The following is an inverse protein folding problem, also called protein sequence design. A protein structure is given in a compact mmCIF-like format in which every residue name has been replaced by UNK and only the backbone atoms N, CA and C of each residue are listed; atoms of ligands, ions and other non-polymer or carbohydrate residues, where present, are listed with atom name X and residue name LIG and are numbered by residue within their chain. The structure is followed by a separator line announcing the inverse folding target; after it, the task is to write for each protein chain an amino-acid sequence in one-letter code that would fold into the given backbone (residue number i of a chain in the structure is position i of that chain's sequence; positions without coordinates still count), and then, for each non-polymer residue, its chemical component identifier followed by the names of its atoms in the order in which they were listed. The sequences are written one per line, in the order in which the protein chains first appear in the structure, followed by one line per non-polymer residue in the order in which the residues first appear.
data_IF_988229064943
#
_entry.id   IF_988229064943
#
_cell.length_a   1.000
_cell.length_b   1.000
_cell.length_c   1.000
_cell.angle_alpha   90.00
_cell.angle_beta   90.00
_cell.angle_gamma   90.00
#
_symmetry.space_group_name_H-M   'P 1'
#
loop_
_entity.id
_entity.type
_entity.pdbx_description
1 polymer ?
#
# COMPACT_ATOMS: atom_id res chain seq x y z
N UNK A 1 18.97 -69.67 33.01
CA UNK A 1 18.18 -69.04 31.92
C UNK A 1 17.34 -68.51 32.74
N UNK A 2 16.09 -67.56 31.53
CA UNK A 2 16.69 -66.53 31.83
C UNK A 2 16.06 -65.35 32.86
N UNK A 3 16.18 -63.64 33.30
CA UNK A 3 16.52 -62.51 32.62
C UNK A 3 15.01 -61.64 32.89
N UNK A 4 15.63 -60.62 33.25
CA UNK A 4 14.19 -59.44 33.48
C UNK A 4 13.06 -59.31 34.67
N UNK A 5 12.83 -58.09 35.20
CA UNK A 5 13.37 -57.02 34.93
C UNK A 5 13.52 -55.97 36.29
N UNK A 6 14.89 -55.20 36.32
CA UNK A 6 15.06 -53.82 35.77
C UNK A 6 13.84 -52.78 37.36
N UNK A 7 14.46 -52.04 37.92
CA UNK A 7 14.94 -51.07 37.96
C UNK A 7 14.33 -49.89 37.38
N UNK A 8 13.46 -48.86 38.30
CA UNK A 8 13.60 -47.65 38.45
C UNK A 8 13.04 -46.98 39.11
N UNK A 9 13.69 -46.26 40.41
CA UNK A 9 13.14 -45.46 40.86
C UNK A 9 14.44 -44.16 40.54
N UNK A 10 14.05 -43.02 41.46
CA UNK A 10 15.23 -42.16 40.70
C UNK A 10 15.21 -41.60 39.49
N UNK A 11 14.05 -40.70 39.01
CA UNK A 11 14.11 -39.48 38.48
C UNK A 11 13.24 -38.32 39.15
N UNK A 12 13.93 -38.32 40.00
CA UNK A 12 12.89 -36.73 40.81
C UNK A 12 14.26 -35.74 41.01
N UNK A 13 15.75 -35.94 40.71
CA UNK A 13 16.74 -34.99 41.23
C UNK A 13 17.29 -34.64 39.45
N UNK A 14 16.99 -34.48 38.68
CA UNK A 14 17.44 -34.09 37.34
C UNK A 14 16.73 -32.79 36.65
N UNK A 15 15.65 -32.11 37.75
CA UNK A 15 15.28 -31.16 37.58
C UNK A 15 15.55 -29.71 37.64
N UNK A 16 16.34 -29.60 38.87
CA UNK A 16 16.70 -28.84 39.29
C UNK A 16 18.74 -27.77 38.76
N UNK A 17 19.36 -29.03 38.50
CA UNK A 17 20.30 -29.15 37.73
C UNK A 17 20.59 -28.28 36.70
N UNK A 18 19.66 -28.37 35.78
CA UNK A 18 19.67 -27.75 34.25
C UNK A 18 19.06 -26.34 33.98
N UNK A 19 19.05 -25.69 35.36
CA UNK A 19 18.53 -24.16 35.53
C UNK A 19 19.32 -23.29 35.90
N UNK A 20 20.58 -23.81 35.83
CA UNK A 20 22.28 -23.32 36.16
C UNK A 20 23.03 -23.43 35.03
N UNK A 21 23.04 -23.21 33.87
CA UNK A 21 23.98 -23.75 32.89
C UNK A 21 23.62 -22.79 31.43
N UNK A 22 23.32 -21.71 31.83
CA UNK A 22 22.88 -20.54 30.92
C UNK A 22 23.02 -18.92 31.56
N UNK A 23 24.57 -18.65 32.12
CA UNK A 23 25.30 -17.38 32.36
C UNK A 23 26.78 -17.32 32.21
N UNK A 24 27.01 -16.64 31.43
CA UNK A 24 28.52 -16.50 31.18
C UNK A 24 29.03 -17.26 29.81
N UNK A 25 28.41 -17.24 28.62
CA UNK A 25 29.05 -16.53 27.81
C UNK A 25 29.09 -15.19 27.58
N UNK A 26 30.39 -14.63 28.24
CA UNK A 26 30.81 -13.08 28.43
C UNK A 26 31.61 -13.56 27.07
N UNK A 27 31.05 -11.71 26.39
CA UNK A 27 31.96 -11.24 25.66
C UNK A 27 33.23 -11.57 25.20
N UNK A 28 33.02 -11.86 23.67
CA UNK A 28 34.17 -11.43 22.67
C UNK A 28 33.20 -10.34 22.13
N UNK A 29 33.45 -9.26 22.63
CA UNK A 29 33.40 -7.81 22.46
C UNK A 29 35.01 -7.90 21.68
N UNK A 30 35.34 -8.27 20.72
CA UNK A 30 36.65 -7.71 20.53
C UNK A 30 36.72 -6.60 20.00
N UNK A 31 37.33 -5.50 21.38
CA UNK A 31 37.33 -4.61 21.61
C UNK A 31 38.14 -4.24 20.42
N UNK A 32 37.76 -4.10 18.66
CA UNK A 32 38.30 -3.42 17.66
C UNK A 32 38.23 -2.34 18.25
N UNK A 33 39.52 -1.63 18.82
CA UNK A 33 39.45 -0.19 19.07
C UNK A 33 38.92 0.71 17.19
N UNK A 34 37.86 1.50 17.88
CA UNK A 34 37.60 1.96 16.48
C UNK A 34 38.65 2.99 16.23
N UNK A 35 39.10 2.18 15.01
CA UNK A 35 39.94 2.89 14.04
C UNK A 35 39.19 4.09 13.76
N UNK A 36 39.19 5.05 14.22
CA UNK A 36 39.24 6.55 13.47
C UNK A 36 39.06 6.83 12.15
N UNK A 37 38.01 6.21 11.60
CA UNK A 37 37.67 6.52 10.61
C UNK A 37 36.62 7.34 10.58
N UNK A 38 36.58 8.54 9.81
CA UNK A 38 35.89 9.50 10.20
C UNK A 38 34.27 8.66 9.49
N UNK A 39 33.44 9.51 10.64
CA UNK A 39 32.14 8.11 10.43
C UNK A 39 31.25 8.98 8.64
N UNK A 40 30.80 7.76 7.85
CA UNK A 40 29.73 8.42 7.27
C UNK A 40 28.50 8.90 8.05
N UNK A 41 27.93 10.46 7.32
CA UNK A 41 27.02 10.76 7.65
C UNK A 41 25.88 10.84 6.62
N UNK A 42 24.72 10.30 6.68
CA UNK A 42 23.79 10.16 6.02
C UNK A 42 22.50 10.96 6.47
N UNK A 43 22.53 12.16 5.76
CA UNK A 43 21.64 13.36 5.96
C UNK A 43 20.10 12.57 5.37
N UNK A 44 19.32 12.98 5.51
CA UNK A 44 17.58 12.90 5.20
C UNK A 44 17.10 14.43 5.32
N UNK A 45 16.13 14.31 3.81
CA UNK A 45 15.59 15.44 4.60
C UNK A 45 14.03 14.94 3.92
N UNK A 46 13.28 15.15 5.01
CA UNK A 46 11.94 15.09 4.37
C UNK A 46 11.05 16.40 4.77
N UNK A 47 10.54 16.63 3.11
CA UNK A 47 10.02 18.05 2.79
C UNK A 47 8.11 17.68 3.36
N UNK A 48 7.75 16.89 2.61
CA UNK A 48 6.56 16.60 2.83
C UNK A 48 6.13 15.73 3.01
N UNK A 49 5.04 15.06 3.59
CA UNK A 49 4.09 13.84 3.70
C UNK A 49 2.79 13.85 4.11
N UNK A 50 2.24 13.30 3.19
CA UNK A 50 0.46 13.00 3.07
C UNK A 50 0.11 11.25 2.82
N UNK A 51 -0.96 11.36 4.25
CA UNK A 51 -1.84 10.04 4.11
C UNK A 51 -2.98 10.50 3.94
N UNK A 52 -3.58 9.91 2.81
CA UNK A 52 -5.07 9.22 3.02
C UNK A 52 -5.84 9.79 4.02
N UNK A 53 -6.79 10.05 4.32
CA UNK A 53 -7.93 9.95 5.56
C UNK A 53 -7.39 10.92 6.42
N UNK A 54 -6.51 11.78 6.04
CA UNK A 54 -5.64 12.77 7.24
C UNK A 54 -5.76 14.21 6.73
N UNK A 55 -6.38 15.04 7.54
CA UNK A 55 -6.44 16.62 6.72
C UNK A 55 -5.26 17.12 7.13
N UNK A 56 -5.05 18.38 6.53
CA UNK A 56 -3.61 19.30 6.42
C UNK A 56 -3.29 19.37 8.11
N UNK A 57 -3.95 19.76 8.38
CA UNK A 57 -3.56 20.07 9.85
C UNK A 57 -3.12 19.07 10.84
N UNK A 58 -3.80 18.01 10.79
CA UNK A 58 -3.77 16.74 11.36
C UNK A 58 -1.64 16.16 10.64
N UNK A 59 -2.13 16.14 10.01
CA UNK A 59 -0.80 15.83 9.02
C UNK A 59 0.36 16.66 9.22
N UNK A 60 0.42 17.57 9.59
CA UNK A 60 1.46 19.04 9.66
C UNK A 60 2.23 18.32 10.80
N UNK A 61 0.99 18.40 11.83
CA UNK A 61 1.06 17.48 13.37
C UNK A 61 1.95 16.29 13.58
N UNK A 62 1.75 15.36 13.17
CA UNK A 62 1.68 13.65 13.16
C UNK A 62 3.45 13.79 12.72
N UNK A 63 3.55 14.08 11.45
CA UNK A 63 4.59 13.43 10.06
C UNK A 63 6.04 13.60 10.70
N UNK A 64 6.58 14.94 11.51
CA UNK A 64 7.46 15.22 11.81
C UNK A 64 7.49 14.36 13.48
N UNK A 65 6.74 14.12 14.38
CA UNK A 65 6.48 13.51 15.30
C UNK A 65 6.65 11.81 15.27
N UNK A 66 6.69 11.27 13.83
CA UNK A 66 6.60 10.12 13.37
C UNK A 66 8.24 9.71 12.61
N UNK A 67 8.43 11.22 11.88
CA UNK A 67 9.88 10.91 11.28
C UNK A 67 10.96 11.28 12.46
N UNK A 68 10.82 12.13 13.53
CA UNK A 68 11.83 12.34 14.67
C UNK A 68 12.43 10.74 15.47
N UNK A 69 11.27 9.85 15.14
CA UNK A 69 11.60 8.68 16.06
C UNK A 69 12.45 7.36 15.00
N UNK A 70 12.47 8.05 13.60
CA UNK A 70 13.82 6.85 12.49
C UNK A 70 14.65 6.32 13.11
N UNK A 71 14.80 5.15 12.71
CA UNK A 71 15.90 4.41 12.67
C UNK A 71 16.01 4.15 11.03
N UNK A 72 17.79 3.76 10.91
CA UNK A 72 18.31 3.18 9.89
C UNK A 72 19.09 2.15 10.29
N UNK A 73 18.46 0.84 9.08
CA UNK A 73 19.46 -0.14 9.00
C UNK A 73 20.52 0.31 7.72
N UNK A 74 21.68 0.24 7.79
CA UNK A 74 22.53 0.08 6.82
C UNK A 74 22.88 -1.06 6.40
N UNK A 75 23.04 -1.22 5.17
CA UNK A 75 23.95 -2.58 4.82
C UNK A 75 24.81 -2.25 3.93
N UNK A 76 25.75 -3.37 4.78
CA UNK A 76 26.82 -3.51 3.88
C UNK A 76 27.52 -4.70 2.97
N UNK A 77 27.71 -4.44 1.87
CA UNK A 77 28.29 -5.55 1.00
C UNK A 77 29.94 -5.65 0.94
N UNK A 78 30.60 -7.20 1.26
CA UNK A 78 31.76 -6.90 0.60
C UNK A 78 32.79 -6.57 -0.70
N UNK A 79 33.31 -5.61 -0.26
CA UNK A 79 34.57 -5.44 -1.48
C UNK A 79 35.09 -5.95 -2.00
N UNK A 80 36.01 -7.11 -1.54
CA UNK A 80 36.15 -8.51 -1.73
C UNK A 80 35.63 -9.82 -1.16
N UNK A 81 36.16 -10.96 -2.00
CA UNK A 81 35.00 -12.07 -1.91
C UNK A 81 36.59 -13.13 -1.43
N UNK A 82 36.10 -13.38 0.09
CA UNK A 82 36.91 -14.17 0.77
C UNK A 82 36.00 -15.29 1.46
N UNK A 83 36.72 -16.26 1.36
CA UNK A 83 35.65 -17.53 1.52
C UNK A 83 36.09 -17.50 3.54
N UNK A 84 35.06 -18.05 4.09
CA UNK A 84 34.80 -17.67 5.28
C UNK A 84 35.19 -16.66 6.07
N UNK A 85 34.93 -15.40 5.08
CA UNK A 85 35.08 -14.04 6.05
C UNK A 85 34.09 -13.08 4.91
N UNK A 86 34.10 -13.28 4.20
CA UNK A 86 32.77 -12.22 3.23
C UNK A 86 32.04 -12.65 2.14
N UNK A 87 32.49 -14.43 2.30
CA UNK A 87 31.77 -15.23 1.72
C UNK A 87 31.65 -16.47 2.36
N UNK A 88 30.26 -17.03 2.35
CA UNK A 88 29.88 -18.81 2.98
C UNK A 88 29.32 -19.34 2.01
N UNK A 89 29.99 -20.63 1.84
CA UNK A 89 29.61 -21.59 0.75
C UNK A 89 29.22 -22.90 1.64
N UNK A 90 27.54 -22.99 1.97
CA UNK A 90 26.72 -24.04 1.59
C UNK A 90 26.80 -25.34 0.94
N UNK A 91 26.58 -26.37 1.56
CA UNK A 91 26.80 -27.63 0.42
C UNK A 91 25.06 -27.96 1.33
N UNK A 92 24.01 -28.16 -0.03
CA UNK A 92 23.25 -28.36 0.19
C UNK A 92 22.86 -29.89 -0.68
N UNK A 93 22.49 -31.42 0.27
CA UNK A 93 22.05 -32.25 0.18
C UNK A 93 20.76 -32.14 -1.03
N UNK A 94 21.20 -32.82 -1.95
CA UNK A 94 19.78 -32.61 -3.12
C UNK A 94 18.90 -34.02 -3.22
N UNK A 95 18.16 -34.45 -2.95
CA UNK A 95 17.40 -35.41 -3.13
C UNK A 95 16.91 -36.02 -4.47
N UNK A 96 17.96 -36.51 -5.65
CA UNK A 96 17.45 -37.26 -6.39
C UNK A 96 15.98 -37.74 -6.61
N UNK A 97 15.53 -38.55 -5.97
CA UNK A 97 13.54 -38.92 -6.30
C UNK A 97 13.37 -39.86 -4.73
N UNK A 98 12.24 -39.19 -4.65
CA UNK A 98 11.75 -40.04 -3.14
C UNK A 98 10.45 -41.05 -3.47
N UNK A 99 10.53 -42.07 -3.36
CA UNK A 99 9.27 -43.23 -3.15
C UNK A 99 8.71 -42.76 -1.73
N UNK A 100 7.08 -42.72 -2.41
CA UNK A 100 6.44 -42.64 -1.30
C UNK A 100 6.28 -44.14 -0.19
N UNK A 101 6.63 -43.95 0.88
CA UNK A 101 6.62 -45.50 1.77
C UNK A 101 7.85 -45.66 2.10
N UNK A 102 9.38 -45.27 1.79
CA UNK A 102 10.69 -46.19 1.32
C UNK A 102 11.52 -45.27 1.81
N UNK A 103 11.93 -44.65 0.86
CA UNK A 103 13.34 -43.95 0.82
C UNK A 103 13.75 -42.38 -0.25
N UNK A 104 14.04 -41.00 0.38
CA UNK A 104 14.58 -40.54 -0.70
C UNK A 104 16.17 -40.85 -1.04
N UNK A 105 16.76 -41.37 -2.37
CA UNK A 105 18.13 -41.45 -2.69
C UNK A 105 18.75 -40.49 -2.93
N UNK A 106 20.05 -39.62 -1.55
CA UNK A 106 21.02 -38.77 -1.94
C UNK A 106 21.37 -38.54 -3.16
N UNK A 107 21.36 -37.13 -3.70
CA UNK A 107 23.07 -37.22 -4.86
C UNK A 107 23.68 -37.19 -4.35
N UNK A 108 24.98 -38.30 -5.63
CA UNK A 108 25.88 -38.50 -4.96
C UNK A 108 27.02 -36.72 -5.20
N UNK A 109 26.59 -35.99 -5.63
CA UNK A 109 26.52 -34.54 -5.57
C UNK A 109 26.20 -33.58 -4.59
N UNK A 110 27.38 -32.96 -3.85
CA UNK A 110 26.25 -31.71 -3.36
C UNK A 110 26.22 -30.81 -4.27
N UNK A 111 25.13 -29.74 -4.25
CA UNK A 111 24.98 -28.63 -4.71
C UNK A 111 25.59 -27.72 -3.68
N UNK A 112 26.68 -26.74 -3.84
CA UNK A 112 27.42 -25.69 -3.11
C UNK A 112 26.78 -24.23 -3.63
N UNK A 113 25.97 -23.34 -2.80
CA UNK A 113 25.62 -22.57 -2.98
C UNK A 113 26.55 -21.38 -2.31
N UNK A 114 27.54 -20.44 -3.03
CA UNK A 114 27.82 -19.68 -2.22
C UNK A 114 27.52 -18.11 -2.46
N UNK A 115 27.24 -17.98 -1.23
CA UNK A 115 26.15 -16.39 -0.62
C UNK A 115 27.91 -15.53 -0.14
N UNK A 116 27.33 -14.08 -0.85
CA UNK A 116 27.62 -13.11 0.12
C UNK A 116 27.61 -12.78 1.29
N UNK A 117 28.34 -12.68 2.32
CA UNK A 117 27.96 -12.53 3.45
C UNK A 117 27.35 -10.75 3.62
N UNK A 118 26.46 -10.33 3.93
CA UNK A 118 25.89 -9.09 4.46
C UNK A 118 25.91 -8.46 5.73
N UNK A 119 26.17 -7.17 5.92
CA UNK A 119 26.50 -6.87 7.30
C UNK A 119 25.27 -5.64 7.66
N UNK A 120 24.76 -5.43 8.47
CA UNK A 120 23.60 -4.60 8.98
C UNK A 120 24.19 -4.11 10.35
N UNK A 121 24.29 -2.59 10.27
CA UNK A 121 24.24 -1.93 11.25
C UNK A 121 22.72 -1.00 11.32
N UNK A 122 22.36 -0.94 12.32
CA UNK A 122 20.90 0.27 12.98
C UNK A 122 21.64 1.18 13.80
N UNK A 123 21.30 2.58 13.27
CA UNK A 123 21.75 3.44 14.03
C UNK A 123 20.11 4.63 13.65
N UNK A 124 20.28 5.18 15.17
CA UNK A 124 19.17 6.61 15.30
C UNK A 124 19.09 7.52 14.59
N UNK A 125 18.31 8.20 14.16
CA UNK A 125 18.68 9.76 13.64
C UNK A 125 18.71 10.49 14.64
N UNK A 126 19.46 11.38 14.42
CA UNK A 126 19.56 12.84 15.21
C UNK A 126 19.18 13.74 14.64
N UNK A 127 17.61 14.27 15.21
CA UNK A 127 17.25 15.67 14.46
C UNK A 127 18.20 16.81 14.59
N UNK A 128 18.53 17.16 13.13
CA UNK A 128 19.41 18.29 13.20
C UNK A 128 18.81 19.72 12.55
N UNK A 129 17.62 19.29 12.30
CA UNK A 129 16.60 20.78 11.91
C UNK A 129 14.95 20.46 12.82
N UNK A 130 14.37 20.81 13.30
CA UNK A 130 13.22 20.46 14.16
C UNK A 130 12.55 21.53 14.69
N UNK A 131 12.67 22.51 14.06
CA UNK A 131 11.73 23.85 14.57
C UNK A 131 11.12 24.63 14.06
N UNK A 132 9.46 24.79 13.53
CA UNK A 132 8.81 25.52 13.03
C UNK A 132 9.05 25.51 11.44
N UNK A 133 9.60 24.64 10.74
CA UNK A 133 10.10 24.42 9.22
C UNK A 133 10.47 23.70 8.48
N UNK A 134 9.73 22.88 7.64
CA UNK A 134 10.07 22.09 6.82
C UNK A 134 10.85 22.01 6.00
N UNK A 135 11.60 21.75 5.34
CA UNK A 135 11.72 20.12 5.38
C UNK A 135 12.86 19.64 6.99
N UNK A 136 12.54 18.56 7.61
CA UNK A 136 12.51 17.99 8.66
C UNK A 136 14.01 17.11 8.64
N UNK A 137 15.22 17.44 8.96
CA UNK A 137 16.36 16.82 8.56
C UNK A 137 16.55 15.81 10.04
N UNK A 138 16.98 14.59 9.75
CA UNK A 138 17.36 13.79 10.23
C UNK A 138 19.13 13.21 9.62
N UNK A 139 20.28 13.10 11.18
CA UNK A 139 21.54 13.07 10.47
C UNK A 139 21.78 11.51 11.16
N UNK A 140 22.27 10.70 10.26
CA UNK A 140 22.36 9.12 10.85
C UNK A 140 24.06 9.15 11.14
N UNK A 141 25.00 8.61 12.28
CA UNK A 141 26.21 8.34 11.73
C UNK A 141 26.19 6.69 11.67
N UNK A 142 27.10 6.47 10.54
CA UNK A 142 27.65 5.34 10.33
C UNK A 142 28.52 5.48 10.30
N UNK A 143 29.44 3.53 10.49
CA UNK A 143 30.84 3.50 10.14
C UNK A 143 30.94 3.19 8.78
N UNK A 144 32.36 3.83 8.47
CA UNK A 144 32.32 3.76 7.03
C UNK A 144 32.83 2.12 6.88
N UNK A 145 33.29 1.65 7.73
CA UNK A 145 33.73 0.13 7.23
C UNK A 145 33.33 -0.04 8.22
N UNK A 146 32.15 -1.30 8.50
CA UNK A 146 31.34 -1.87 9.56
C UNK A 146 32.88 -3.37 10.36
N UNK A 147 33.17 -3.38 8.96
CA UNK A 147 34.62 -4.65 9.28
C UNK A 147 35.16 -4.53 7.93
N UNK A 148 36.81 -5.20 7.70
CA UNK A 148 37.40 -5.12 6.44
C UNK A 148 36.83 -5.30 5.65
N UNK A 149 37.20 -4.69 4.54
CA UNK A 149 36.55 -4.99 3.28
C UNK A 149 35.33 -4.78 2.69
N UNK A 150 34.58 -4.02 4.01
CA UNK A 150 33.21 -4.06 3.62
C UNK A 150 33.25 -2.41 3.57
N UNK A 151 31.76 -2.50 2.31
CA UNK A 151 31.56 -0.91 1.93
C UNK A 151 29.91 -0.63 2.30
N UNK A 152 29.68 0.64 2.05
CA UNK A 152 28.70 0.78 2.10
C UNK A 152 27.46 0.27 0.67
N UNK A 153 26.45 -0.06 0.82
CA UNK A 153 25.56 -0.61 -0.49
C UNK A 153 24.27 -0.27 -0.20
N UNK A 154 23.49 0.12 0.71
CA UNK A 154 22.24 0.33 0.64
C UNK A 154 21.75 0.64 2.66
N UNK A 155 20.50 1.16 2.25
CA UNK A 155 20.10 1.57 3.45
C UNK A 155 18.34 1.37 3.47
N UNK A 156 17.78 1.01 4.49
CA UNK A 156 16.08 0.85 4.67
C UNK A 156 16.18 2.09 6.11
N UNK A 157 14.95 2.64 5.49
CA UNK A 157 14.60 3.67 6.80
C UNK A 157 13.88 3.45 7.23
N UNK A 158 13.50 3.14 8.75
CA UNK A 158 12.03 2.45 9.54
C UNK A 158 11.35 3.60 10.52
N UNK A 159 10.23 3.89 10.54
CA UNK A 159 9.71 5.13 11.33
C UNK A 159 8.46 4.24 12.09
N UNK A 160 8.34 4.45 13.33
CA UNK A 160 7.23 3.87 13.85
C UNK A 160 5.40 4.35 13.36
N UNK A 161 5.08 3.67 13.14
CA UNK A 161 3.72 3.80 12.48
C UNK A 161 2.48 4.32 13.35
N UNK A 162 2.92 3.67 14.88
CA UNK A 162 1.97 3.70 16.26
C UNK A 162 1.58 5.25 16.64
N UNK A 163 2.10 6.26 16.10
CA UNK A 163 2.03 8.06 16.00
C UNK A 163 0.83 7.95 15.00
N UNK A 164 0.52 7.96 13.96
CA UNK A 164 -0.46 7.53 12.95
C UNK A 164 -1.62 7.27 13.71
N UNK A 165 -1.83 6.06 14.47
CA UNK A 165 -2.77 5.26 15.02
C UNK A 165 -3.30 5.90 16.37
N UNK A 166 -3.05 6.99 16.88
CA UNK A 166 -3.37 7.93 18.07
C UNK A 166 -4.89 8.82 17.52
N UNK A 167 -4.48 8.83 16.00
CA UNK A 167 -5.46 10.14 16.08
C UNK A 167 -7.09 9.32 16.15
N UNK A 168 -7.69 9.95 16.30
CA UNK A 168 -9.42 10.20 16.85
C UNK A 168 -9.72 9.09 15.67
N UNK A 169 -9.26 9.59 14.38
CA UNK A 169 -10.06 8.44 12.79
C UNK A 169 -10.05 7.23 13.30
N UNK A 170 -8.41 7.13 13.21
CA UNK A 170 -8.29 5.76 13.13
C UNK A 170 -9.09 4.70 14.20
N UNK A 171 -9.02 5.66 15.59
CA UNK A 171 -9.54 5.20 16.69
C UNK A 171 -10.82 4.52 16.73
N UNK A 172 -11.93 5.30 15.78
CA UNK A 172 -12.77 5.30 15.51
C UNK A 172 -13.35 4.36 14.07
N UNK A 173 -12.71 4.29 13.68
CA UNK A 173 -12.52 3.12 11.89
C UNK A 173 -12.43 2.20 12.89
N UNK A 174 -11.19 1.61 14.05
CA UNK A 174 -11.45 0.93 14.38
C UNK A 174 -12.31 0.24 14.84
N UNK A 175 -12.97 0.90 15.44
CA UNK A 175 -14.25 0.52 16.35
C UNK A 175 -15.69 -0.26 15.66
N UNK A 176 -15.67 0.39 14.10
CA UNK A 176 -16.41 0.17 13.02
C UNK A 176 -16.19 -0.57 12.25
N UNK A 177 -15.01 -1.45 12.41
CA UNK A 177 -14.52 -2.67 11.83
C UNK A 177 -15.23 -4.44 12.16
N UNK A 178 -15.76 -5.15 11.80
CA UNK A 178 -15.73 -6.20 12.44
C UNK A 178 -14.68 -7.09 13.11
N UNK A 179 -14.93 -7.79 13.79
CA UNK A 179 -14.25 -8.48 14.82
C UNK A 179 -12.99 -9.02 14.23
N UNK A 180 -13.37 -9.84 12.84
CA UNK A 180 -12.13 -10.18 12.22
C UNK A 180 -11.23 -9.30 11.46
N UNK A 181 -11.82 -8.34 11.38
CA UNK A 181 -10.88 -7.13 10.58
C UNK A 181 -10.21 -6.90 11.42
N UNK A 182 -10.36 -6.25 13.02
CA UNK A 182 -10.16 -5.81 13.96
C UNK A 182 -8.80 -6.68 14.72
N UNK A 183 -9.05 -8.14 14.05
CA UNK A 183 -7.31 -8.91 15.01
C UNK A 183 -6.49 -8.69 13.96
N UNK A 184 -6.97 -8.72 12.67
CA UNK A 184 -5.87 -8.70 11.46
C UNK A 184 -5.23 -7.25 11.75
N UNK A 185 -5.89 -5.97 11.27
CA UNK A 185 -5.53 -4.47 11.71
C UNK A 185 -4.35 -4.98 13.27
N UNK A 186 -4.76 -5.10 14.14
CA UNK A 186 -4.15 -5.26 15.35
C UNK A 186 -2.72 -6.11 15.13
N UNK A 187 -2.75 -6.81 13.98
CA UNK A 187 -0.99 -7.72 13.75
C UNK A 187 -0.49 -6.99 12.91
N UNK A 188 -0.92 -5.74 11.52
CA UNK A 188 -0.64 -5.35 10.43
C UNK A 188 -0.13 -3.62 11.47
N UNK A 189 -0.50 -3.46 11.96
CA UNK A 189 -0.90 -1.71 12.84
C UNK A 189 0.96 -1.22 13.49
N UNK A 190 1.60 -3.02 14.04
CA UNK A 190 2.76 -2.79 14.40
C UNK A 190 4.06 -2.69 13.61
N UNK A 191 4.15 -2.91 12.56
CA UNK A 191 4.62 -2.78 11.22
C UNK A 191 5.16 -0.73 11.26
N UNK A 192 6.56 -0.82 11.07
CA UNK A 192 7.14 0.22 10.62
C UNK A 192 6.98 0.67 9.64
N UNK A 193 6.63 1.93 9.01
CA UNK A 193 6.96 2.53 8.15
C UNK A 193 8.04 2.50 7.26
N UNK A 194 8.70 1.73 6.45
CA UNK A 194 10.07 1.58 6.17
C UNK A 194 10.04 1.82 4.15
N UNK A 195 10.94 2.41 4.05
CA UNK A 195 11.19 2.19 2.03
C UNK A 195 13.18 2.24 2.34
N UNK A 196 13.63 1.95 1.06
CA UNK A 196 15.07 1.92 0.69
C UNK A 196 16.08 2.81 0.10
N UNK A 197 16.47 2.78 0.43
CA UNK A 197 17.57 4.37 -0.40
C UNK A 197 18.96 3.42 -0.42
N UNK A 198 19.57 4.04 -1.86
CA UNK A 198 20.70 3.05 -2.43
C UNK A 198 21.39 4.51 -3.13
N UNK A 199 22.91 3.80 -2.90
CA UNK A 199 23.44 5.19 -3.99
C UNK A 199 23.03 5.29 -5.46
N UNK A 200 22.85 6.60 -5.78
CA UNK A 200 22.42 6.66 -6.71
C UNK A 200 23.25 6.57 -8.22
N UNK A 201 22.90 6.01 -9.27
CA UNK A 201 23.73 6.27 -10.74
C UNK A 201 23.63 7.10 -11.62
N UNK A 202 23.15 8.19 -11.01
CA UNK A 202 22.62 9.69 -11.73
C UNK A 202 22.92 10.62 -11.16
N UNK A 203 22.85 11.92 -11.54
CA UNK A 203 22.95 13.24 -10.92
C UNK A 203 21.80 12.84 -10.49
N UNK A 204 21.12 13.11 -8.97
CA UNK A 204 19.68 13.35 -8.78
C UNK A 204 20.37 14.42 -7.41
N UNK A 205 20.67 15.80 -7.24
CA UNK A 205 20.55 16.37 -6.58
C UNK A 205 18.72 17.00 -5.61
N UNK A 206 17.66 16.35 -6.77
CA UNK A 206 16.13 16.59 -6.09
C UNK A 206 15.19 15.55 -5.24
N UNK A 207 13.92 15.68 -4.59
CA UNK A 207 13.58 15.35 -3.67
C UNK A 207 12.56 14.35 -4.60
N UNK A 208 12.63 13.38 -3.92
CA UNK A 208 11.97 11.75 -4.45
C UNK A 208 10.67 11.41 -3.89
N UNK A 209 9.62 11.29 -4.39
CA UNK A 209 8.45 10.68 -4.06
C UNK A 209 8.24 9.04 -3.71
N UNK A 210 7.98 9.17 -2.35
CA UNK A 210 8.36 7.97 -1.82
C UNK A 210 6.91 7.21 -0.98
N UNK A 211 6.81 5.79 -1.31
CA UNK A 211 5.35 5.41 -1.34
C UNK A 211 5.84 4.78 0.88
N UNK A 212 4.97 5.44 1.11
CA UNK A 212 4.99 4.21 2.59
C UNK A 212 3.83 3.55 2.58
N UNK A 213 4.33 2.40 2.92
CA UNK A 213 3.28 1.08 2.88
C UNK A 213 3.03 1.08 4.50
N UNK A 214 1.82 1.81 4.67
CA UNK A 214 0.83 2.09 5.79
C UNK A 214 -0.06 1.14 5.72
N UNK A 215 -0.68 0.38 6.69
CA UNK A 215 -1.48 -0.79 7.02
C UNK A 215 -2.96 0.01 7.56
N UNK A 216 -3.62 0.02 6.88
CA UNK A 216 -4.68 0.73 7.39
C UNK A 216 -6.10 -0.10 7.88
N UNK A 217 -6.73 0.54 8.66
CA UNK A 217 -8.29 -0.33 8.86
C UNK A 217 -8.98 -0.79 7.26
N UNK A 218 -8.55 0.11 6.37
CA UNK A 218 -9.31 0.10 5.21
C UNK A 218 -8.78 -0.86 4.56
N UNK A 219 -7.56 -0.89 4.30
CA UNK A 219 -6.42 -1.38 3.03
C UNK A 219 -5.59 -2.44 4.15
N UNK A 220 -6.05 -3.65 4.12
CA UNK A 220 -4.68 -4.81 5.33
C UNK A 220 -4.38 -5.48 4.09
N UNK A 221 -4.48 -5.18 2.86
CA UNK A 221 -3.19 -5.46 1.63
C UNK A 221 -2.83 -4.36 0.53
N UNK A 222 -1.76 -4.18 0.76
CA UNK A 222 -1.85 -3.01 -0.72
C UNK A 222 -1.59 -3.66 -1.86
N UNK A 223 -3.16 -3.45 -2.41
CA UNK A 223 -3.49 -3.73 -4.13
C UNK A 223 -2.77 -2.64 -5.10
N UNK A 224 -1.58 -2.14 -4.72
CA UNK A 224 -1.13 -1.40 -5.73
C UNK A 224 -1.52 0.18 -5.87
N UNK A 225 -1.87 0.73 -4.83
CA UNK A 225 -2.22 2.19 -4.45
C UNK A 225 -1.73 2.62 -3.26
N UNK A 226 0.10 3.62 -3.03
CA UNK A 226 -0.16 3.87 -1.51
C UNK A 226 -0.93 5.02 -1.08
N UNK A 227 -1.08 4.56 0.40
CA UNK A 227 -2.36 5.26 1.23
C UNK A 227 -1.21 6.28 1.55
N UNK A 228 0.07 6.37 1.94
CA UNK A 228 0.86 7.30 2.33
C UNK A 228 2.02 7.56 1.57
N UNK A 229 2.48 8.86 1.32
CA UNK A 229 3.57 9.17 1.17
C UNK A 229 4.53 10.52 1.20
N UNK A 230 5.78 10.15 0.67
CA UNK A 230 6.73 11.33 1.69
C UNK A 230 7.66 12.00 0.68
N UNK A 231 8.20 12.99 0.47
CA UNK A 231 8.97 13.84 -0.24
C UNK A 231 10.43 13.63 0.15
N UNK A 232 11.40 12.29 -0.33
CA UNK A 232 12.72 12.31 0.48
C UNK A 232 13.79 12.96 -0.19
N UNK A 233 14.88 14.00 -0.04
CA UNK A 233 15.84 13.92 -0.11
C UNK A 233 17.44 13.07 0.93
N UNK A 234 18.29 12.47 -0.02
CA UNK A 234 19.02 11.39 0.95
C UNK A 234 20.17 11.76 0.50
N UNK A 235 21.35 12.69 1.67
CA UNK A 235 23.27 12.33 1.01
C UNK A 235 23.83 11.53 2.24
N UNK A 236 24.71 10.66 1.40
CA UNK A 236 25.89 10.19 2.31
C UNK A 236 27.11 10.72 1.57
N UNK A 237 27.56 11.59 3.02
CA UNK A 237 29.26 12.03 3.32
C UNK A 237 30.13 11.46 4.18
N UNK A 238 31.14 11.19 3.46
CA UNK A 238 32.65 10.69 3.97
C UNK A 238 33.61 10.98 3.54
N UNK A 239 34.59 10.30 3.91
CA UNK A 239 36.00 10.87 3.34
C UNK A 239 36.21 10.43 1.91
N UNK A 240 34.98 9.72 1.45
CA UNK A 240 35.36 9.41 -0.09
C UNK A 240 34.23 10.89 -1.06
N UNK A 241 33.72 11.80 -0.38
CA UNK A 241 32.86 12.37 -0.69
C UNK A 241 31.43 12.46 -0.56
N UNK A 242 30.49 13.04 -1.26
CA UNK A 242 29.71 13.29 -1.20
C UNK A 242 28.68 12.30 -2.03
N UNK A 243 27.80 11.56 -1.82
CA UNK A 243 26.57 10.74 -2.71
C UNK A 243 25.21 10.79 -2.25
N UNK A 244 24.89 11.16 -3.54
CA UNK A 244 23.28 11.06 -3.25
C UNK A 244 22.51 9.66 -3.49
N UNK A 245 21.84 9.83 -2.20
CA UNK A 245 21.08 8.40 -2.28
C UNK A 245 19.62 8.23 -3.42
N UNK A 246 19.17 7.34 -3.73
CA UNK A 246 17.55 7.34 -4.07
C UNK A 246 16.85 5.95 -3.87
N UNK A 247 15.35 6.41 -3.67
CA UNK A 247 14.80 5.40 -4.01
C UNK A 247 15.13 4.49 -4.96
N UNK A 248 15.03 3.37 -5.47
CA UNK A 248 15.35 2.56 -6.44
C UNK A 248 14.87 2.73 -7.51
N UNK A 249 14.66 3.23 -8.60
CA UNK A 249 14.35 4.07 -9.74
C UNK A 249 13.15 3.15 -10.64
N UNK A 250 13.50 2.21 -11.27
CA UNK A 250 11.90 1.35 -11.37
C UNK A 250 10.29 1.94 -10.64
N UNK A 251 10.88 1.51 -8.99
CA UNK A 251 9.96 1.83 -8.07
C UNK A 251 9.36 3.10 -7.92
N UNK A 252 10.26 4.21 -7.79
CA UNK A 252 10.09 5.58 -7.90
C UNK A 252 9.15 6.46 -9.35
N UNK A 253 9.45 5.70 -10.37
CA UNK A 253 8.94 6.13 -11.60
C UNK A 253 7.62 5.29 -11.74
N UNK A 254 7.83 4.04 -11.45
CA UNK A 254 6.11 3.50 -11.49
C UNK A 254 5.29 3.89 -10.34
N UNK A 255 5.84 4.99 -9.22
CA UNK A 255 5.06 5.64 -8.01
C UNK A 255 4.44 7.07 -8.57
N UNK A 256 5.46 7.26 -9.18
CA UNK A 256 4.89 9.00 -9.95
C UNK A 256 4.27 8.77 -10.96
N UNK A 257 4.20 7.43 -12.07
CA UNK A 257 2.84 7.27 -13.44
C UNK A 257 1.31 6.88 -12.29
N UNK A 258 2.18 6.28 -11.74
CA UNK A 258 0.87 5.66 -10.79
C UNK A 258 -0.25 6.74 -10.17
N UNK A 259 0.34 7.67 -9.56
CA UNK A 259 -0.14 9.06 -8.63
C UNK A 259 -0.30 9.77 -9.89
N UNK A 260 0.54 9.79 -10.82
CA UNK A 260 0.09 10.87 -12.33
C UNK A 260 0.62 12.11 -11.65
N UNK A 261 2.16 12.36 -10.85
CA UNK A 261 2.78 12.84 -10.25
C UNK A 261 3.62 13.99 -11.06
N UNK A 262 3.18 15.13 -11.14
CA UNK A 262 4.31 15.82 -11.92
C UNK A 262 5.50 16.19 -11.31
N UNK A 263 6.83 16.51 -11.96
CA UNK A 263 7.82 16.25 -11.94
C UNK A 263 8.20 17.69 -10.92
N UNK A 264 7.22 18.87 -10.35
CA UNK A 264 7.19 19.84 -10.46
C UNK A 264 7.58 19.67 -8.55
N UNK A 265 7.55 18.67 -7.63
CA UNK A 265 7.52 18.33 -6.05
C UNK A 265 9.17 17.83 -6.37
N UNK A 266 9.84 18.02 -7.54
CA UNK A 266 11.41 17.42 -7.19
C UNK A 266 12.18 18.27 -6.85
N UNK A 267 11.83 19.92 -6.76
CA UNK A 267 12.46 21.04 -6.63
C UNK A 267 12.14 21.26 -5.58
N UNK A 268 11.02 21.58 -5.07
CA UNK A 268 10.29 22.32 -3.95
C UNK A 268 10.02 21.20 -2.76
N UNK A 269 10.03 20.16 -2.66
CA UNK A 269 9.75 19.03 -2.18
C UNK A 269 8.50 18.87 -1.45
N UNK A 270 7.28 19.67 -1.93
CA UNK A 270 5.92 19.90 -1.74
C UNK A 270 5.05 19.30 -2.72
N UNK A 271 4.44 17.90 -1.96
CA UNK A 271 3.79 17.44 -2.61
C UNK A 271 2.64 17.74 -3.06
N UNK A 272 2.44 17.74 -4.44
CA UNK A 272 1.12 18.37 -5.32
C UNK A 272 0.00 18.10 -5.25
N UNK A 273 -0.91 18.96 -4.91
CA UNK A 273 -2.70 18.82 -4.47
C UNK A 273 -3.08 17.66 -5.19
N UNK A 274 -2.56 17.50 -6.79
CA UNK A 274 -3.06 16.04 -7.19
C UNK A 274 -2.57 14.67 -6.73
N UNK A 275 -1.97 14.80 -6.07
CA UNK A 275 -1.33 13.18 -5.20
C UNK A 275 -1.41 13.18 -4.17
N UNK A 276 -1.51 14.30 -3.21
CA UNK A 276 -2.37 14.52 -1.74
C UNK A 276 -3.86 14.24 -1.92
N UNK A 277 -4.24 14.78 -2.40
CA UNK A 277 -5.98 14.74 -3.00
C UNK A 277 -6.49 13.06 -3.62
N UNK A 278 -5.45 13.07 -4.89
CA UNK A 278 -5.71 11.06 -4.99
C UNK A 278 -5.47 9.79 -4.42
N UNK A 279 -4.86 10.47 -3.12
CA UNK A 279 -4.36 8.98 -2.41
C UNK A 279 -5.72 8.54 -1.86
N UNK A 280 -7.02 9.78 -1.42
CA UNK A 280 -8.08 9.47 -1.17
C UNK A 280 -8.93 8.67 -1.86
N UNK A 281 -9.25 8.43 -2.91
CA UNK A 281 -10.35 7.87 -3.87
C UNK A 281 -9.59 6.51 -4.09
N UNK A 282 -7.99 6.37 -4.51
CA UNK A 282 -7.73 5.09 -5.09
C UNK A 282 -6.92 3.60 -3.97
N UNK A 283 -7.15 4.60 -2.81
CA UNK A 283 -6.48 3.73 -1.46
C UNK A 283 -7.53 3.10 -0.95
N UNK A 284 -8.53 3.30 -1.33
CA UNK A 284 -10.11 2.72 -0.52
C UNK A 284 -10.78 1.32 -1.15
N UNK A 285 -9.89 0.43 -0.22
CA UNK A 285 -10.20 -1.17 -0.31
C UNK A 285 -11.66 -1.04 0.58
N UNK A 286 -12.42 -1.37 -0.18
CA UNK A 286 -13.67 -2.03 0.52
C UNK A 286 -13.89 -3.17 0.45
N UNK A 287 -12.88 -4.30 0.31
CA UNK A 287 -12.41 -5.81 0.34
C UNK A 287 -12.77 -6.17 2.51
N UNK A 288 -12.21 -5.34 2.92
CA UNK A 288 -12.72 -6.09 4.41
C UNK A 288 -13.66 -4.97 5.49
N UNK A 289 -14.83 -4.50 3.80
CA UNK A 289 -15.72 -4.17 5.13
C UNK A 289 -16.88 -4.98 4.92
N UNK A 290 -18.24 -4.29 5.61
CA UNK A 290 -19.26 -4.78 5.55
C UNK A 290 -19.93 -5.14 4.32
N UNK A 291 -19.83 -5.57 3.42
CA UNK A 291 -21.01 -5.83 1.92
C UNK A 291 -21.95 -6.57 1.87
N UNK A 292 -23.02 -5.67 1.56
CA UNK A 292 -24.34 -6.36 1.20
C UNK A 292 -24.43 -5.79 -0.47
N UNK A 293 -25.33 -7.21 -1.00
CA UNK A 293 -26.11 -7.42 -1.76
C UNK A 293 -27.10 -7.89 -2.14
N UNK A 294 -27.93 -7.10 -2.95
CA UNK A 294 -29.03 -7.35 -3.40
C UNK A 294 -30.00 -6.90 -4.52
N UNK A 295 -31.03 -7.24 -4.99
CA UNK A 295 -31.96 -6.47 -5.90
C UNK A 295 -32.38 -5.21 -5.20
N UNK A 296 -32.85 -4.20 -5.76
CA UNK A 296 -33.49 -3.25 -4.90
C UNK A 296 -34.54 -2.46 -6.45
N UNK A 297 -36.05 -2.44 -5.95
CA UNK A 297 -37.13 -1.83 -7.10
C UNK A 297 -36.54 -0.34 -6.86
N UNK A 298 -35.83 0.46 -7.72
CA UNK A 298 -35.67 1.83 -7.32
C UNK A 298 -36.58 2.43 -7.43
N UNK A 299 -37.15 3.57 -6.37
CA UNK A 299 -38.41 4.13 -6.74
C UNK A 299 -38.61 5.61 -7.61
N UNK A 300 -39.57 5.66 -7.98
CA UNK A 300 -39.58 6.97 -9.22
C UNK A 300 -39.48 8.24 -9.11
N UNK A 301 -38.89 8.83 -7.62
CA UNK A 301 -38.52 9.67 -7.23
C UNK A 301 -36.75 9.59 -7.93
N UNK A 302 -36.31 8.76 -8.17
CA UNK A 302 -34.73 8.01 -8.47
C UNK A 302 -34.82 7.71 -10.08
N UNK A 303 -35.83 8.63 -10.81
CA UNK A 303 -35.75 8.66 -12.60
C UNK A 303 -34.51 8.11 -13.59
N UNK A 304 -33.68 8.05 -12.87
CA UNK A 304 -32.11 7.64 -14.01
C UNK A 304 -32.08 6.27 -13.39
N UNK A 305 -32.47 5.14 -12.74
CA UNK A 305 -32.13 3.91 -11.85
C UNK A 305 -34.15 3.13 -12.17
N UNK A 306 -34.58 4.15 -12.63
CA UNK A 306 -36.19 3.19 -12.24
C UNK A 306 -36.51 2.87 -13.59
N UNK A 307 -37.16 1.64 -12.99
CA UNK A 307 -37.11 0.32 -13.78
C UNK A 307 -36.50 -0.78 -14.29
N UNK A 308 -34.96 0.21 -14.51
CA UNK A 308 -33.77 -0.75 -14.78
C UNK A 308 -34.05 -2.14 -14.11
N UNK A 309 -33.01 -2.67 -14.45
CA UNK A 309 -33.06 -4.63 -14.30
C UNK A 309 -31.90 -4.75 -14.35
N UNK A 310 -31.38 -5.23 -13.26
CA UNK A 310 -29.87 -6.63 -13.61
C UNK A 310 -30.78 -7.80 -14.40
N UNK A 311 -29.26 -8.25 -15.13
CA UNK A 311 -29.89 -9.64 -15.91
C UNK A 311 -30.18 -10.79 -15.00
N UNK A 312 -29.08 -11.07 -13.75
CA UNK A 312 -28.89 -12.16 -12.27
C UNK A 312 -30.04 -11.78 -11.62
N UNK A 313 -30.71 -10.54 -11.68
CA UNK A 313 -32.18 -10.03 -11.11
C UNK A 313 -32.82 -9.48 -11.12
N UNK A 314 -34.00 -9.89 -12.38
CA UNK A 314 -35.27 -9.42 -13.01
C UNK A 314 -35.70 -8.75 -12.21
N UNK A 315 -35.69 -8.99 -10.65
CA UNK A 315 -36.66 -8.42 -9.87
C UNK A 315 -36.13 -7.04 -9.52
N UNK A 316 -34.97 -6.16 -10.29
CA UNK A 316 -34.65 -5.21 -9.91
C UNK A 316 -33.16 -4.51 -10.24
N UNK A 317 -33.23 -3.62 -9.86
CA UNK A 317 -31.19 -2.60 -10.31
C UNK A 317 -30.76 -3.72 -8.93
N UNK A 318 -29.40 -4.28 -9.25
CA UNK A 318 -28.62 -4.79 -8.44
C UNK A 318 -27.64 -3.76 -7.44
N UNK A 319 -27.94 -3.75 -6.14
CA UNK A 319 -27.61 -2.76 -5.52
C UNK A 319 -26.44 -3.59 -4.80
N UNK A 320 -25.08 -3.13 -4.58
CA UNK A 320 -24.16 -3.21 -3.54
C UNK A 320 -23.71 -1.79 -2.52
N UNK A 321 -24.05 -2.41 -1.32
CA UNK A 321 -23.62 -1.24 -0.33
C UNK A 321 -22.37 -1.81 -0.02
N UNK A 322 -21.10 -1.39 0.27
CA UNK A 322 -19.82 -1.91 1.19
C UNK A 322 -19.60 -0.41 2.08
N UNK A 323 -19.36 -0.69 3.63
CA UNK A 323 -19.09 -0.33 4.78
C UNK A 323 -17.67 -0.55 5.67
N UNK A 324 -16.73 0.72 5.09
CA UNK A 324 -16.10 0.18 6.40
C UNK A 324 -15.30 1.58 7.06
N UNK A 325 -15.78 1.07 8.24
CA UNK A 325 -16.04 2.46 9.22
C UNK A 325 -16.31 3.89 8.41
N UNK A 326 -15.57 4.94 8.38
CA UNK A 326 -15.79 6.28 7.34
C UNK A 326 -15.99 6.41 6.16
N UNK A 327 -15.31 5.07 5.57
CA UNK A 327 -15.46 4.73 4.08
C UNK A 327 -17.37 4.16 4.02
N UNK A 328 -17.64 4.25 3.00
CA UNK A 328 -19.22 4.40 2.40
C UNK A 328 -18.98 4.02 1.14
N UNK A 329 -19.45 3.32 0.40
CA UNK A 329 -19.48 2.61 -1.38
C UNK A 329 -20.99 2.30 -1.54
N UNK A 330 -21.50 2.98 -2.35
CA UNK A 330 -22.57 2.38 -3.11
C UNK A 330 -22.65 2.21 -4.93
N UNK A 331 -22.92 0.87 -4.95
CA UNK A 331 -23.21 0.76 -6.35
C UNK A 331 -24.07 0.31 -6.64
N UNK A 332 -24.93 0.57 -8.08
CA UNK A 332 -25.78 -0.05 -8.75
C UNK A 332 -25.16 -0.53 -9.99
N UNK A 333 -26.02 -1.57 -10.50
CA UNK A 333 -25.82 -1.96 -11.56
C UNK A 333 -27.29 -2.48 -12.12
N UNK A 334 -27.17 -2.36 -13.69
CA UNK A 334 -28.54 -2.87 -14.36
C UNK A 334 -27.95 -2.95 -16.07
N UNK A 335 -28.99 -3.88 -16.70
CA UNK A 335 -29.09 -3.66 -18.34
C UNK A 335 -29.57 -2.13 -18.29
N UNK A 336 -29.33 -1.90 -19.68
CA UNK A 336 -30.04 -0.48 -20.10
C UNK A 336 -31.27 -0.61 -21.24
N UNK A 337 -31.73 0.42 -22.04
CA UNK A 337 -32.06 0.10 -22.77
C UNK A 337 -32.12 -0.92 -24.03
N UNK A 338 -32.95 -2.06 -24.31
CA UNK A 338 -32.62 -2.35 -25.88
C UNK A 338 -32.36 -1.62 -27.38
N UNK A 339 -32.94 -0.53 -27.29
CA UNK A 339 -32.48 0.67 -28.26
C UNK A 339 -30.92 0.79 -28.16
N UNK A 340 -29.93 0.66 -27.05
CA UNK A 340 -28.69 0.79 -27.16
C UNK A 340 -28.04 -0.79 -27.28
N UNK A 341 -28.31 -1.57 -27.88
CA UNK A 341 -28.04 -3.01 -27.96
C UNK A 341 -27.16 -2.60 -29.07
N UNK A 342 -25.73 -3.78 -29.25
CA UNK A 342 -24.69 -3.70 -30.49
C UNK A 342 -24.99 -5.26 -30.25
N UNK A 343 -24.71 -5.59 -31.55
CA UNK A 343 -24.85 -7.26 -31.96
C UNK A 343 -25.64 -8.06 -31.08
N UNK A 344 -26.77 -7.61 -31.10
CA UNK A 344 -27.85 -8.50 -30.03
C UNK A 344 -27.49 -8.20 -28.17
N UNK A 345 -26.66 -7.37 -27.90
CA UNK A 345 -25.96 -7.35 -26.62
C UNK A 345 -26.56 -6.29 -26.00
N UNK A 346 -27.24 -6.26 -25.02
CA UNK A 346 -27.34 -4.97 -24.03
C UNK A 346 -26.31 -4.38 -23.27
N UNK A 347 -26.09 -3.61 -22.93
CA UNK A 347 -25.11 -2.96 -22.16
C UNK A 347 -25.55 -3.02 -20.86
N UNK A 348 -24.61 -3.32 -20.34
CA UNK A 348 -24.72 -3.05 -18.35
C UNK A 348 -24.36 -1.84 -18.25
N UNK A 349 -25.10 -0.92 -17.62
CA UNK A 349 -24.83 0.65 -16.81
C UNK A 349 -24.24 -0.07 -15.47
N UNK A 350 -23.17 1.10 -15.15
CA UNK A 350 -23.08 0.40 -13.35
C UNK A 350 -22.75 1.87 -12.60
N UNK A 351 -22.86 2.74 -11.76
CA UNK A 351 -22.88 4.14 -11.19
C UNK A 351 -22.29 3.64 -9.77
N UNK A 352 -21.02 3.96 -8.93
CA UNK A 352 -20.90 3.94 -8.12
C UNK A 352 -20.67 5.46 -7.63
N UNK A 353 -20.97 5.73 -6.20
CA UNK A 353 -20.61 6.84 -5.39
C UNK A 353 -19.69 6.66 -4.07
N UNK A 354 -18.18 6.82 -3.97
CA UNK A 354 -17.75 6.42 -2.53
C UNK A 354 -18.29 7.53 -2.27
N UNK A 355 -18.30 7.95 -0.34
CA UNK A 355 -18.10 8.70 0.70
C UNK A 355 -17.46 7.98 1.38
N UNK A 356 -16.73 9.23 1.99
CA UNK A 356 -15.62 9.31 3.12
C UNK A 356 -16.19 10.23 4.29
N UNK A 357 -16.13 10.18 5.52
CA UNK A 357 -17.00 10.82 5.99
C UNK A 357 -17.92 11.84 6.07
N UNK A 358 -19.24 11.01 4.91
CA UNK A 358 -20.24 11.46 4.73
C UNK A 358 -19.99 12.44 3.75
N UNK A 359 -18.91 12.85 3.25
CA UNK A 359 -18.55 13.60 2.08
C UNK A 359 -18.43 12.65 0.78
N UNK A 360 -18.96 13.07 -0.46
CA UNK A 360 -18.59 12.16 -1.53
C UNK A 360 -17.57 12.99 -2.40
N UNK A 361 -16.40 11.72 -2.39
CA UNK A 361 -14.92 11.68 -2.88
C UNK A 361 -15.13 11.36 -4.00
N UNK A 362 -16.10 10.77 -4.70
CA UNK A 362 -15.40 9.53 -6.08
C UNK A 362 -16.65 9.32 -6.71
N UNK A 363 -17.12 9.51 -7.49
CA UNK A 363 -18.04 8.61 -8.34
C UNK A 363 -17.68 8.60 -9.78
N UNK A 364 -17.66 7.28 -10.31
CA UNK A 364 -17.69 6.50 -11.55
C UNK A 364 -18.88 6.06 -11.81
N UNK A 365 -18.95 6.03 -13.18
CA UNK A 365 -20.44 5.37 -13.99
C UNK A 365 -19.58 4.59 -14.96
N UNK A 366 -19.73 3.45 -15.65
CA UNK A 366 -19.67 2.52 -16.45
C UNK A 366 -20.59 2.15 -17.48
N UNK A 367 -20.34 2.24 -18.40
CA UNK A 367 -21.53 1.49 -19.35
C UNK A 367 -20.75 0.50 -20.21
N UNK A 368 -20.61 -0.68 -20.43
CA UNK A 368 -19.83 -2.14 -20.90
C UNK A 368 -21.19 -2.80 -21.62
N UNK A 369 -20.11 -3.66 -22.42
CA UNK A 369 -20.96 -4.81 -22.82
C UNK A 369 -20.01 -6.39 -22.56
N UNK A 370 -20.36 -7.12 -21.72
CA UNK A 370 -20.08 -8.48 -21.36
C UNK A 370 -19.86 -9.37 -22.56
N UNK A 371 -20.49 -9.30 -23.76
CA UNK A 371 -20.23 -10.75 -24.70
C UNK A 371 -19.79 -10.09 -25.76
N UNK A 372 -19.72 -8.88 -26.37
CA UNK A 372 -19.69 -8.18 -27.37
C UNK A 372 -18.08 -8.67 -28.03
N UNK A 373 -18.24 -7.93 -29.71
CA UNK A 373 -16.80 -8.07 -29.84
C UNK A 373 -15.92 -7.55 -29.38
N UNK A 374 -14.84 -7.35 -29.40
CA UNK A 374 -13.77 -7.21 -28.70
C UNK A 374 -13.47 -5.36 -28.66
N UNK A 375 -14.32 -5.12 -29.97
CA UNK A 375 -13.65 -3.55 -30.54
C UNK A 375 -15.06 -2.45 -30.34
N UNK A 376 -15.73 -3.04 -29.62
CA UNK A 376 -17.15 -2.34 -28.68
C UNK A 376 -16.50 -1.80 -27.37
N UNK A 377 -15.97 -0.25 -27.27
CA UNK A 377 -15.66 -0.05 -26.23
C UNK A 377 -16.63 0.52 -25.26
N UNK A 378 -16.19 0.31 -24.23
CA UNK A 378 -16.77 0.23 -22.55
C UNK A 378 -17.13 1.91 -22.45
N UNK A 379 -18.03 2.74 -22.09
CA UNK A 379 -17.85 4.48 -21.83
C UNK A 379 -17.61 4.48 -20.30
N UNK A 380 -16.34 4.57 -19.82
CA UNK A 380 -16.25 4.83 -18.84
C UNK A 380 -16.53 6.81 -18.73
N UNK A 381 -16.80 7.15 -17.29
CA UNK A 381 -16.96 8.82 -17.17
C UNK A 381 -16.48 8.32 -15.29
N UNK A 382 -15.79 9.69 -14.99
CA UNK A 382 -15.44 9.99 -13.53
C UNK A 382 -15.34 11.19 -13.43
N UNK A 383 -15.20 11.64 -11.40
CA UNK A 383 -15.51 12.69 -11.18
C UNK A 383 -14.78 12.32 -9.68
N UNK A 384 -13.79 13.13 -9.42
CA UNK A 384 -13.14 13.43 -8.26
C UNK A 384 -13.11 14.60 -7.53
N UNK A 385 -13.73 14.47 -6.26
CA UNK A 385 -13.05 15.59 -5.41
C UNK A 385 -12.39 15.49 -4.02
N UNK A 386 -11.55 16.85 -3.97
CA UNK A 386 -10.89 16.82 -2.71
C UNK A 386 -11.58 16.69 -1.47
N UNK A 387 -10.99 17.05 -0.58
CA UNK A 387 -11.78 16.62 0.70
C UNK A 387 -12.67 18.06 1.12
N UNK A 388 -12.01 19.29 0.75
CA UNK A 388 -12.91 20.79 0.80
C UNK A 388 -14.00 20.60 -0.02
N UNK A 389 -14.00 19.38 -0.74
CA UNK A 389 -15.05 19.61 -2.15
C UNK A 389 -15.49 20.19 -3.45
N UNK A 390 -13.99 21.07 -3.86
CA UNK A 390 -13.54 21.06 -4.71
C UNK A 390 -13.49 19.93 -5.59
N UNK A 391 -13.92 19.91 -7.14
CA UNK A 391 -13.43 19.25 -8.20
C UNK A 391 -12.28 18.93 -8.63
N UNK A 392 -11.48 17.80 -8.14
CA UNK A 392 -10.27 17.19 -8.93
C UNK A 392 -9.89 17.27 -10.23
N UNK A 393 -10.94 16.66 -10.41
CA UNK A 393 -10.48 15.53 -11.86
C UNK A 393 -12.15 15.18 -12.56
N UNK A 394 -12.12 15.33 -14.00
CA UNK A 394 -13.09 15.02 -14.40
C UNK A 394 -12.99 14.07 -16.25
N UNK A 395 -13.43 13.34 -16.44
CA UNK A 395 -13.44 12.64 -17.54
C UNK A 395 -14.63 11.80 -18.33
N UNK A 396 -14.65 11.74 -19.52
CA UNK A 396 -15.12 10.67 -19.83
C UNK A 396 -14.68 10.19 -21.31
N UNK A 397 -14.30 8.72 -21.12
CA UNK A 397 -13.39 8.12 -22.39
C UNK A 397 -14.49 6.81 -22.58
N UNK A 398 -14.01 6.25 -23.90
CA UNK A 398 -14.54 5.25 -24.76
C UNK A 398 -13.01 4.49 -24.43
N UNK A 399 -12.98 3.10 -23.80
CA UNK A 399 -12.21 2.60 -23.30
C UNK A 399 -12.30 0.49 -23.62
N UNK A 400 -11.32 0.42 -24.15
CA UNK A 400 -11.40 -1.08 -24.63
C UNK A 400 -11.50 -1.76 -23.18
N UNK A 401 -12.41 -2.85 -23.10
CA UNK A 401 -12.60 -3.25 -21.73
C UNK A 401 -11.30 -4.07 -21.05
N UNK A 402 -10.54 -4.88 -21.82
CA UNK A 402 -9.52 -5.45 -21.86
C UNK A 402 -7.95 -5.08 -21.05
N UNK A 403 -7.44 -3.80 -21.92
CA UNK A 403 -6.25 -2.86 -22.03
C UNK A 403 -6.43 -1.44 -21.63
N UNK A 404 -7.96 -1.36 -21.49
CA UNK A 404 -8.31 0.34 -20.82
C UNK A 404 -7.98 1.46 -22.65
N UNK A 405 -7.12 0.34 -23.10
CA UNK A 405 -6.59 1.75 -24.34
C UNK A 405 -7.87 2.51 -25.30
N UNK A 406 -7.87 3.78 -25.20
CA UNK A 406 -8.92 4.47 -25.96
C UNK A 406 -9.34 4.18 -27.17
N UNK A 407 -10.27 3.76 -27.82
CA UNK A 407 -11.24 3.26 -28.53
C UNK A 407 -11.81 4.67 -29.72
N UNK A 408 -12.17 4.65 -30.27
CA UNK A 408 -13.47 5.47 -31.41
C UNK A 408 -14.81 4.47 -31.29
N UNK A 409 -15.89 5.44 -30.99
CA UNK A 409 -17.22 4.94 -31.10
C UNK A 409 -17.82 5.48 -32.11
N UNK A 410 -17.94 4.09 -33.14
CA UNK A 410 -18.34 4.15 -34.11
C UNK A 410 -20.05 3.09 -34.42
N UNK A 411 -20.71 2.88 -33.27
CA UNK A 411 -22.10 2.75 -33.27
C UNK A 411 -22.97 3.20 -32.42
N UNK A 412 -24.23 3.76 -33.01
CA UNK A 412 -25.20 4.33 -32.03
C UNK A 412 -24.95 4.45 -30.64
N UNK A 413 -25.72 3.16 -30.49
CA UNK A 413 -25.43 2.93 -29.38
C UNK A 413 -24.11 3.28 -28.09
N UNK A 414 -23.33 3.17 -28.83
CA UNK A 414 -21.98 3.71 -28.15
C UNK A 414 -22.09 5.31 -28.27
N UNK A 415 -22.33 5.93 -29.15
CA UNK A 415 -22.18 7.46 -29.06
C UNK A 415 -23.10 8.00 -27.79
N UNK A 416 -24.35 7.30 -27.61
CA UNK A 416 -25.54 7.51 -26.68
C UNK A 416 -25.30 7.50 -25.26
N UNK A 417 -24.52 6.29 -25.20
CA UNK A 417 -23.71 6.14 -24.01
C UNK A 417 -22.51 7.31 -23.77
N UNK A 418 -21.60 7.45 -24.70
CA UNK A 418 -20.94 8.78 -24.48
C UNK A 418 -21.48 10.38 -24.26
N UNK A 419 -22.96 10.31 -24.79
CA UNK A 419 -23.43 11.81 -24.80
C UNK A 419 -24.44 11.26 -23.51
N UNK A 420 -24.41 10.29 -22.55
CA UNK A 420 -25.06 10.17 -21.11
C UNK A 420 -23.41 10.14 -19.76
N UNK A 421 -22.94 10.07 -20.60
CA UNK A 421 -21.55 10.12 -19.63
C UNK A 421 -21.37 11.68 -19.86
N UNK A 422 -21.44 12.30 -20.80
CA UNK A 422 -21.37 13.77 -20.58
C UNK A 422 -22.08 14.30 -20.05
N UNK A 423 -23.68 13.99 -20.02
CA UNK A 423 -24.24 14.79 -19.12
C UNK A 423 -24.60 14.63 -17.72
N UNK A 424 -24.18 13.53 -17.67
CA UNK A 424 -23.96 12.90 -16.09
C UNK A 424 -22.63 14.09 -15.55
N UNK A 425 -21.58 14.58 -15.96
CA UNK A 425 -20.30 14.81 -15.84
C UNK A 425 -21.15 16.50 -15.91
N UNK A 426 -21.74 16.74 -16.87
CA UNK A 426 -22.19 18.33 -16.67
C UNK A 426 -23.36 18.31 -15.82
N UNK A 427 -24.16 17.59 -14.82
CA UNK A 427 -24.41 17.83 -13.07
C UNK A 427 -23.76 18.31 -12.44
N UNK A 428 -24.37 19.62 -11.94
CA UNK A 428 -23.65 20.35 -10.51
C UNK A 428 -23.14 19.20 -9.59
N UNK A 429 -21.72 19.61 -8.82
CA UNK A 429 -21.57 18.95 -7.73
C UNK A 429 -22.79 18.40 -6.46
N UNK A 430 -23.47 19.73 -6.68
CA UNK A 430 -24.22 19.71 -5.60
C UNK A 430 -25.55 18.76 -5.99
N UNK A 431 -25.97 18.30 -7.11
CA UNK A 431 -27.03 17.19 -8.10
C UNK A 431 -25.96 16.21 -7.76
N UNK A 432 -25.36 15.63 -8.36
CA UNK A 432 -24.45 14.57 -7.65
C UNK A 432 -24.44 14.11 -6.40
N UNK A 433 -24.02 14.91 -5.49
CA UNK A 433 -23.76 14.35 -4.12
C UNK A 433 -24.74 14.44 -3.50
N UNK A 434 -26.59 14.91 -4.04
CA UNK A 434 -27.64 14.79 -3.29
C UNK A 434 -28.44 13.64 -3.80
N UNK A 435 -27.71 12.96 -5.23
CA UNK A 435 -28.30 11.92 -5.74
C UNK A 435 -27.93 10.84 -5.12
N UNK A 436 -26.20 10.74 -4.75
CA UNK A 436 -25.66 9.90 -4.01
C UNK A 436 -25.93 9.41 -2.64
N UNK A 437 -26.16 10.92 -2.13
CA UNK A 437 -27.03 10.36 -0.95
C UNK A 437 -28.73 9.84 -0.69
N UNK A 438 -29.23 10.14 -1.83
CA UNK A 438 -30.61 9.27 -2.04
C UNK A 438 -30.39 8.12 -2.54
N UNK A 439 -29.21 7.81 -2.35
CA UNK A 439 -28.95 5.90 -3.30
C UNK A 439 -28.40 5.51 -1.63
N UNK A 440 -27.75 6.25 -0.73
CA UNK A 440 -27.62 5.94 0.26
C UNK A 440 -28.63 5.66 1.68
N UNK A 441 -29.61 6.69 1.52
CA UNK A 441 -30.45 6.57 2.44
C UNK A 441 -31.22 5.27 1.87
N UNK A 442 -31.37 4.82 0.57
CA UNK A 442 -32.29 4.06 0.22
C UNK A 442 -31.87 2.12 0.50
N UNK A 443 -30.38 2.65 0.23
CA UNK A 443 -29.77 1.15 1.07
C UNK A 443 -29.96 0.96 1.76
N UNK A 444 -29.92 2.13 2.81
CA UNK A 444 -29.84 1.84 4.53
C UNK A 444 -30.98 1.73 5.12
N UNK A 445 -32.34 1.74 4.77
CA UNK A 445 -33.73 1.67 4.70
C UNK A 445 -34.03 0.03 4.75
N UNK A 446 -33.58 -0.72 3.68
CA UNK A 446 -32.98 -1.43 2.89
C UNK A 446 -32.54 -2.55 4.07
N UNK A 447 -31.26 -2.47 4.49
CA UNK A 447 -30.37 -2.66 5.39
C UNK A 447 -31.33 -2.92 6.80
N UNK A 448 -32.14 -2.02 7.06
CA UNK A 448 -33.02 -1.76 8.53
C UNK A 448 -33.84 -2.97 7.89
N UNK A 449 -34.78 -3.19 7.26
CA UNK A 449 -35.65 -3.98 7.09
C UNK A 449 -35.80 -5.26 7.09
N UNK A 450 -34.27 -5.78 7.00
CA UNK A 450 -33.78 -6.92 6.65
C UNK A 450 -33.14 -7.91 8.08
N UNK A 451 -32.86 -6.86 8.75
CA UNK A 451 -32.28 -7.09 10.70
C UNK A 451 -33.59 -7.14 11.37
#
# INVERSE_FOLDING_TARGET
MPINTVLSQDITVIRAAIARLFTVAALFASAVTPLHAEPLHLDLEFADSSMAYLDEATQNALWPEVWSKAELTAYYLPAEKIEGETQETRSHLKLFSCMVGVACIPNPHFETKTSVLEREVTVRGQVVQSAAGQPLKLRFELPEEPAPHYRFDRAEVQAPAQVLWRDPLFKQWKKDMTSSSQRLFAKYREQPLSFWLAPSKRDTPAYQLVDLGVPTPGSLMDRGDPVAVTTVRASLSGTQGNRVLEWPGQLAKNMTKRLQASTEFAESGRLPSSVSDNQVPWGLSIMYGEHRTGPIAVPASLPRWYGLKHYNFPEGTLFMLSRNGPLVQIELSAETDVARAIEDEVPVKSDTWTFFNGQLMHYHGEIRYFHGPSDVPATQWRVDWKRNGERLYTHAINVNPSDEKELECHHQGCQDNMAEALAQLAATDAQLVAEGKRYLELANQIDEKRR
#
